data_IF_858856829771
#
_entry.id   IF_858856829771
#
_cell.length_a   1.000
_cell.length_b   1.000
_cell.length_c   1.000
_cell.angle_alpha   90.00
_cell.angle_beta   90.00
_cell.angle_gamma   90.00
#
_symmetry.space_group_name_H-M   'P 1'
#
loop_
_entity.id
_entity.type
_entity.pdbx_description
1 polymer ?
#
# COMPACT_ATOMS: atom_id res chain seq x y z
N UNK A 1 0.94 27.01 13.68
CA UNK A 1 -0.30 25.77 13.08
C UNK A 1 -1.10 26.22 11.81
N UNK A 2 -1.21 25.49 10.56
CA UNK A 2 -0.97 25.82 9.29
C UNK A 2 -2.74 26.27 9.21
N UNK A 3 -2.82 27.74 8.70
CA UNK A 3 -4.52 28.19 8.46
C UNK A 3 -5.05 27.28 7.57
N UNK A 4 -4.49 26.77 6.45
CA UNK A 4 -4.96 25.65 5.62
C UNK A 4 -5.60 24.22 6.59
N UNK A 5 -4.95 23.93 7.54
CA UNK A 5 -5.81 22.71 8.49
C UNK A 5 -7.01 23.15 9.14
N UNK A 6 -6.99 24.30 9.62
CA UNK A 6 -8.18 25.09 10.21
C UNK A 6 -9.65 24.82 8.78
N UNK A 7 -9.05 25.27 8.20
CA UNK A 7 -10.37 25.58 7.12
C UNK A 7 -10.79 24.43 6.76
N UNK A 8 -9.97 22.63 6.75
CA UNK A 8 -10.13 22.14 6.21
C UNK A 8 -11.11 21.27 7.24
N UNK A 9 -10.63 21.11 8.57
CA UNK A 9 -11.19 20.66 9.91
C UNK A 9 -12.94 21.09 10.04
N UNK A 10 -12.98 22.78 9.63
CA UNK A 10 -13.98 23.36 9.57
C UNK A 10 -15.21 22.99 8.88
N UNK A 11 -14.83 22.54 7.48
CA UNK A 11 -15.44 22.45 6.86
C UNK A 11 -16.08 20.67 6.38
N UNK A 12 -15.20 20.06 7.03
CA UNK A 12 -15.72 18.32 7.21
C UNK A 12 -15.96 18.18 8.55
N UNK A 13 -17.15 18.15 9.12
CA UNK A 13 -17.50 18.12 10.08
C UNK A 13 -17.95 16.56 10.70
N UNK A 14 -17.29 15.33 9.62
CA UNK A 14 -17.19 14.07 10.03
C UNK A 14 -15.46 14.18 9.76
N UNK A 15 -14.68 14.92 9.76
CA UNK A 15 -13.17 14.82 9.66
C UNK A 15 -12.84 14.05 10.83
N UNK A 16 -13.72 14.31 12.32
CA UNK A 16 -13.44 13.19 13.20
C UNK A 16 -13.73 11.97 13.36
N UNK A 17 -14.63 12.01 12.39
CA UNK A 17 -15.21 10.05 13.02
C UNK A 17 -14.43 9.89 11.05
N UNK A 18 -14.30 10.31 9.95
CA UNK A 18 -13.26 10.09 9.24
C UNK A 18 -11.97 9.67 9.69
N UNK A 19 -11.46 10.20 10.68
CA UNK A 19 -9.96 9.46 11.37
C UNK A 19 -10.53 8.35 12.30
N UNK A 20 -10.45 7.08 11.26
CA UNK A 20 -9.96 6.19 11.89
C UNK A 20 -9.33 6.11 13.24
N UNK A 21 -9.44 5.45 14.67
CA UNK A 21 -8.39 6.04 15.78
C UNK A 21 -6.80 5.87 15.30
N UNK A 22 -6.45 6.78 16.07
CA UNK A 22 -5.15 7.08 15.39
C UNK A 22 -4.27 5.77 15.94
N UNK A 23 -4.22 5.05 14.66
CA UNK A 23 -3.88 3.35 15.51
C UNK A 23 -2.29 3.62 15.23
N UNK A 24 -1.78 3.95 16.50
CA UNK A 24 -0.45 4.35 16.70
C UNK A 24 0.64 2.67 16.64
N UNK A 25 0.01 1.62 16.87
CA UNK A 25 0.23 0.54 17.12
C UNK A 25 0.74 0.05 15.67
N UNK A 26 2.39 -0.38 15.32
CA UNK A 26 2.10 -0.74 14.19
C UNK A 26 2.31 -2.15 13.70
N UNK A 27 1.14 -2.64 14.93
CA UNK A 27 1.19 -4.58 14.84
C UNK A 27 -0.13 -4.52 14.40
N UNK A 28 -1.19 -3.57 14.67
CA UNK A 28 -2.40 -3.51 13.71
C UNK A 28 -2.28 -3.47 12.66
N UNK A 29 -1.19 -3.28 11.81
CA UNK A 29 -0.87 -2.95 10.47
C UNK A 29 -0.01 -4.30 10.33
N UNK A 30 0.64 -4.50 10.76
CA UNK A 30 1.72 -6.18 10.75
C UNK A 30 0.53 -6.88 10.54
N UNK A 31 -0.45 -7.09 11.55
CA UNK A 31 -1.66 -8.13 11.47
C UNK A 31 -2.39 -8.28 9.86
N UNK A 32 -2.56 -6.79 9.67
CA UNK A 32 -3.19 -6.73 8.23
C UNK A 32 -2.44 -7.24 7.32
N UNK A 33 -1.22 -7.20 7.17
CA UNK A 33 -0.47 -7.89 6.12
C UNK A 33 -0.24 -8.91 6.02
N UNK A 34 -0.21 -9.73 7.10
CA UNK A 34 -0.53 -11.58 7.47
C UNK A 34 -1.79 -11.90 7.65
N UNK A 35 -2.48 -11.51 7.56
CA UNK A 35 -3.74 -11.74 6.99
C UNK A 35 -4.53 -11.45 5.56
N UNK A 36 -3.46 -10.31 4.73
CA UNK A 36 -3.49 -10.51 3.19
C UNK A 36 -2.62 -11.61 2.82
N UNK A 37 -1.98 -11.92 3.48
CA UNK A 37 -0.89 -13.10 2.75
C UNK A 37 -1.54 -14.44 2.93
N UNK A 38 -2.18 -15.02 4.22
CA UNK A 38 -3.33 -15.67 4.22
C UNK A 38 -4.26 -15.76 2.92
N UNK A 39 -5.15 -14.70 3.15
CA UNK A 39 -5.93 -14.86 2.35
C UNK A 39 -5.23 -14.95 0.58
N UNK A 40 -4.35 -14.34 0.96
CA UNK A 40 -3.91 -14.28 -0.90
C UNK A 40 -3.08 -15.66 -1.12
N UNK A 41 -2.59 -16.61 -0.60
CA UNK A 41 -2.03 -17.88 -0.48
C UNK A 41 -3.43 -18.78 -0.49
N UNK A 42 -4.88 -18.67 -0.10
CA UNK A 42 -6.29 -18.82 0.03
C UNK A 42 -6.84 -18.63 -1.48
N UNK A 43 -5.73 -18.03 -2.22
CA UNK A 43 -6.70 -17.51 -4.02
C UNK A 43 -7.57 -15.93 -3.42
N UNK A 44 -7.94 -16.05 -2.44
CA UNK A 44 -8.75 -14.91 -1.84
C UNK A 44 -8.60 -13.43 -2.39
N UNK A 45 -7.86 -13.32 -3.48
CA UNK A 45 -7.38 -11.90 -3.85
C UNK A 45 -7.97 -10.55 -3.60
N UNK A 46 -9.41 -10.72 -3.89
CA UNK A 46 -10.48 -9.27 -3.05
C UNK A 46 -10.19 -9.33 -1.94
N UNK A 47 -10.37 -10.26 -0.78
CA UNK A 47 -10.12 -9.64 0.35
C UNK A 47 -8.66 -9.72 0.96
N UNK A 48 -7.28 -10.33 0.15
CA UNK A 48 -6.36 -10.07 0.35
C UNK A 48 -5.71 -8.41 0.18
N UNK A 49 -6.57 -8.00 -1.22
CA UNK A 49 -6.46 -6.36 -1.57
C UNK A 49 -6.38 -5.39 -0.81
N UNK A 50 -8.16 -5.71 -0.07
CA UNK A 50 -8.73 -4.85 1.51
C UNK A 50 -7.98 -5.26 3.06
N UNK A 51 -6.81 -6.14 3.32
CA UNK A 51 -6.29 -6.40 4.03
C UNK A 51 -5.01 -5.72 4.06
N UNK A 52 -3.78 -5.93 2.56
CA UNK A 52 -3.42 -4.64 2.27
C UNK A 52 -3.94 -3.02 2.01
N UNK A 53 -5.03 -2.67 1.37
CA UNK A 53 -5.26 -1.81 1.65
C UNK A 53 -5.29 -0.88 3.08
N UNK A 54 -5.67 -2.00 4.16
CA UNK A 54 -6.52 -1.56 5.46
C UNK A 54 -4.75 -1.48 6.22
N UNK A 55 -3.54 -2.06 5.85
CA UNK A 55 -2.31 -1.67 6.63
C UNK A 55 -1.66 -0.18 5.82
N UNK A 56 -2.09 -0.39 4.52
CA UNK A 56 -1.00 1.09 3.61
C UNK A 56 -2.00 1.92 4.52
N UNK A 57 -3.16 2.29 4.37
CA UNK A 57 -3.97 3.24 5.35
C UNK A 57 -3.01 3.79 7.10
N UNK A 58 -3.26 2.60 7.71
CA UNK A 58 -2.50 2.51 9.09
C UNK A 58 -0.73 2.73 9.06
N UNK A 59 0.03 2.70 8.08
CA UNK A 59 1.59 3.03 7.71
C UNK A 59 1.25 4.09 7.49
N UNK A 60 1.04 4.60 6.60
CA UNK A 60 0.42 6.20 5.96
C UNK A 60 0.03 6.95 7.11
N UNK A 61 -0.71 6.40 7.94
CA UNK A 61 -1.10 7.20 9.22
C UNK A 61 0.33 7.67 10.60
N UNK A 62 1.31 6.49 10.77
CA UNK A 62 2.16 6.06 11.62
C UNK A 62 3.55 6.87 11.09
N UNK A 63 3.33 6.66 9.69
CA UNK A 63 5.21 7.56 9.33
C UNK A 63 4.77 8.50 8.41
N UNK A 64 3.63 8.92 7.85
CA UNK A 64 3.83 9.75 6.77
C UNK A 64 4.66 9.75 6.07
N UNK A 65 6.02 10.83 5.35
CA UNK A 65 6.86 10.85 5.10
C UNK A 65 7.85 10.04 5.10
N UNK A 66 8.24 9.15 6.05
CA UNK A 66 9.27 8.37 6.92
C UNK A 66 8.85 7.17 6.49
N UNK A 67 7.38 6.64 5.44
CA UNK A 67 7.13 5.45 5.28
C UNK A 67 8.30 4.32 4.44
N UNK A 68 9.15 5.42 3.10
CA UNK A 68 10.35 4.72 2.59
C UNK A 68 11.28 4.56 3.49
N UNK A 69 11.65 4.32 4.64
CA UNK A 69 12.65 4.10 5.59
C UNK A 69 11.93 3.07 6.45
N UNK A 70 11.00 2.47 6.36
CA UNK A 70 10.34 0.99 7.04
C UNK A 70 10.30 -0.01 6.17
N UNK A 71 10.96 -0.96 6.52
CA UNK A 71 10.64 -2.26 5.65
C UNK A 71 9.50 -2.88 5.34
N UNK A 72 8.47 -2.77 6.67
CA UNK A 72 7.40 -3.31 6.68
C UNK A 72 6.00 -2.77 5.33
N UNK A 73 6.76 -1.53 5.01
CA UNK A 73 5.83 -0.81 4.26
C UNK A 73 6.09 -1.14 2.83
N UNK A 74 7.82 -1.41 2.80
CA UNK A 74 8.05 -1.87 1.37
C UNK A 74 7.58 -3.45 1.22
N UNK A 75 7.80 -4.28 2.38
CA UNK A 75 6.58 -5.74 2.31
C UNK A 75 5.60 -5.78 2.04
N UNK A 76 4.69 -4.88 2.36
CA UNK A 76 3.36 -4.50 2.12
C UNK A 76 3.25 -4.18 0.53
N UNK A 77 4.04 -3.07 0.24
CA UNK A 77 3.65 -2.85 -1.45
C UNK A 77 3.98 -3.90 -2.10
N UNK A 78 5.14 -4.49 -1.62
CA UNK A 78 4.88 -6.07 -2.69
C UNK A 78 3.98 -6.90 -3.07
N UNK A 79 3.60 -6.94 -1.82
CA UNK A 79 2.79 -7.94 -1.87
C UNK A 79 1.43 -7.73 -2.39
N UNK A 80 0.88 -6.51 -1.87
CA UNK A 80 -0.12 -5.65 -2.37
C UNK A 80 -0.12 -5.60 -4.26
N UNK A 81 0.95 -5.33 -4.68
CA UNK A 81 1.61 -5.40 -5.67
C UNK A 81 1.41 -7.12 -6.67
N UNK A 82 1.57 -7.80 -5.56
CA UNK A 82 1.97 -9.32 -6.44
C UNK A 82 0.29 -9.91 -6.15
N UNK A 83 -0.69 -9.64 -5.61
CA UNK A 83 -2.20 -10.02 -5.32
C UNK A 83 -2.44 -9.47 -6.32
N UNK A 84 -2.67 -8.17 -6.36
CA UNK A 84 -3.33 -7.54 -7.61
C UNK A 84 -2.41 -7.68 -9.12
N UNK A 85 -1.19 -8.18 -9.18
CA UNK A 85 -1.20 -8.69 -10.53
C UNK A 85 -2.06 -10.48 -10.79
N UNK A 86 -1.97 -11.01 -9.77
CA UNK A 86 -2.43 -12.23 -9.74
C UNK A 86 -3.78 -11.64 -10.44
N UNK A 87 -4.59 -10.99 -9.50
CA UNK A 87 -6.26 -10.75 -10.27
C UNK A 87 -6.07 -9.99 -11.31
N UNK A 88 -4.91 -9.87 -11.76
CA UNK A 88 -5.35 -8.32 -13.13
C UNK A 88 -5.75 -7.27 -12.62
N UNK A 89 -5.63 -7.17 -11.78
CA UNK A 89 -6.18 -5.21 -11.25
C UNK A 89 -5.25 -4.59 -11.24
N UNK A 90 -5.07 -3.70 -12.58
CA UNK A 90 -3.73 -2.86 -12.38
C UNK A 90 -4.75 -1.45 -11.66
N UNK A 91 -5.40 -0.95 -11.50
CA UNK A 91 -5.30 0.05 -10.33
C UNK A 91 -4.66 -0.33 -8.90
N UNK A 92 -5.22 -1.40 -8.48
CA UNK A 92 -4.71 -1.99 -7.37
C UNK A 92 -3.07 -1.98 -7.21
N UNK A 93 -2.90 -3.09 -8.48
CA UNK A 93 -1.32 -2.67 -8.92
C UNK A 93 -0.48 -1.25 -8.63
N UNK A 94 -1.31 -0.24 -9.28
CA UNK A 94 -0.70 0.89 -9.55
C UNK A 94 -0.32 1.84 -8.31
N UNK A 95 -1.56 1.36 -7.10
CA UNK A 95 -1.35 1.97 -6.07
C UNK A 95 -0.52 1.17 -5.32
N UNK A 96 0.07 0.12 -4.98
CA UNK A 96 1.10 -0.39 -4.38
C UNK A 96 2.71 -0.06 -5.17
N UNK A 97 2.54 -0.37 -6.26
CA UNK A 97 3.80 -0.35 -7.50
C UNK A 97 4.06 1.23 -7.06
N UNK A 98 3.34 1.98 -7.39
CA UNK A 98 4.01 3.65 -7.45
C UNK A 98 4.54 3.84 -6.32
N UNK A 99 3.92 3.93 -5.04
CA UNK A 99 4.44 4.39 -3.75
C UNK A 99 6.32 3.67 -3.46
N UNK A 100 5.72 2.14 -3.93
CA UNK A 100 7.20 1.30 -3.93
C UNK A 100 8.29 1.93 -5.02
N UNK A 101 7.85 2.30 -6.05
CA UNK A 101 9.25 2.75 -6.88
C UNK A 101 9.21 3.93 -7.31
N UNK A 102 8.80 4.69 -6.55
CA UNK A 102 9.15 6.22 -6.53
C UNK A 102 9.14 6.22 -4.76
N UNK A 103 9.27 6.19 -4.00
CA UNK A 103 10.00 6.11 -2.69
C UNK A 103 11.10 5.37 -2.13
N UNK A 104 10.72 4.00 -2.48
CA UNK A 104 12.16 3.24 -2.09
C UNK A 104 13.07 3.10 -3.17
N UNK A 105 12.42 3.00 -4.46
CA UNK A 105 13.12 3.35 -5.77
C UNK A 105 13.27 1.93 -6.52
N UNK A 106 13.79 2.48 -7.94
CA UNK A 106 13.51 1.17 -8.88
C UNK A 106 14.43 0.31 -8.76
N UNK A 107 15.20 0.35 -7.49
CA UNK A 107 16.78 -0.56 -7.70
C UNK A 107 16.70 -1.66 -6.32
N UNK A 108 15.22 -1.05 -5.69
CA UNK A 108 15.05 -1.61 -4.57
C UNK A 108 15.15 -3.39 -4.28
N UNK A 109 15.35 -4.14 -3.58
CA UNK A 109 15.20 -5.65 -4.04
C UNK A 109 13.25 -6.09 -4.34
N UNK A 110 12.76 -5.52 -3.38
CA UNK A 110 11.29 -5.63 -3.63
C UNK A 110 10.66 -5.12 -4.81
N UNK A 111 11.16 -3.41 -5.22
CA UNK A 111 10.55 -3.51 -6.39
C UNK A 111 11.08 -4.06 -7.17
N UNK A 112 12.43 -4.83 -7.96
CA UNK A 112 12.95 -5.66 -8.54
C UNK A 112 12.06 -6.44 -8.77
N UNK A 113 11.52 -7.43 -7.81
CA UNK A 113 10.70 -8.87 -7.30
C UNK A 113 9.30 -8.51 -7.60
N UNK A 114 9.03 -7.16 -7.50
CA UNK A 114 7.65 -6.59 -7.63
C UNK A 114 7.29 -6.72 -9.19
N UNK A 115 8.02 -6.25 -10.06
CA UNK A 115 8.42 -6.00 -11.58
C UNK A 115 8.78 -7.66 -12.62
N UNK A 116 9.60 -8.85 -11.80
CA UNK A 116 9.75 -9.68 -12.18
C UNK A 116 8.40 -10.56 -12.05
N UNK A 117 7.83 -10.55 -10.63
CA UNK A 117 6.53 -11.59 -10.65
C UNK A 117 5.37 -10.99 -11.06
N UNK A 118 5.07 -9.67 -11.76
CA UNK A 118 3.63 -9.38 -13.02
C UNK A 118 4.56 -9.36 -14.43
N UNK A 119 5.69 -9.41 -14.28
CA UNK A 119 6.17 -9.61 -15.83
C UNK A 119 5.96 -11.15 -16.14
N UNK A 120 5.77 -12.14 -15.18
CA UNK A 120 5.79 -13.36 -15.23
C UNK A 120 4.31 -14.07 -15.60
N UNK A 121 3.77 -13.30 -15.07
CA UNK A 121 2.30 -13.59 -15.56
C UNK A 121 1.84 -13.00 -16.74
N UNK A 122 2.62 -12.38 -17.69
CA UNK A 122 2.30 -11.47 -18.85
C UNK A 122 1.01 -10.29 -18.75
N UNK A 123 1.60 -10.04 -17.93
CA UNK A 123 0.92 -8.31 -17.51
C UNK A 123 1.72 -7.50 -17.83
N UNK A 124 1.41 -6.87 -19.24
CA UNK A 124 2.77 -5.92 -19.70
C UNK A 124 2.33 -4.42 -18.67
N UNK A 125 2.32 -4.43 -18.12
CA UNK A 125 2.16 -3.00 -17.17
C UNK A 125 4.04 -2.52 -17.41
N UNK A 126 4.26 -2.10 -18.76
CA UNK A 126 5.57 -1.67 -19.02
C UNK A 126 5.89 -0.24 -18.02
N UNK A 127 7.43 -0.32 -17.22
CA UNK A 127 8.11 0.18 -16.22
C UNK A 127 7.41 1.46 -17.10
N UNK A 128 7.23 2.03 -18.44
CA UNK A 128 6.95 3.17 -18.56
C UNK A 128 5.85 3.84 -18.02
N UNK A 129 5.34 3.36 -17.65
CA UNK A 129 3.08 3.87 -17.20
C UNK A 129 3.85 4.31 -15.45
N UNK A 130 4.62 3.94 -14.75
CA UNK A 130 5.20 4.24 -13.54
C UNK A 130 6.51 5.15 -13.41
N UNK A 131 7.00 5.42 -14.17
CA UNK A 131 7.90 6.66 -14.20
C UNK A 131 7.52 7.99 -14.66
#
# INVERSE_FOLDING_TARGET
MNKALEIFRNNDKNFAERQMPMITNPAIANACVVQGDILAEMDKLEDALKSYRKAQMIYFNLYRKNSKNIAQVSYLNLQGAKAACTKKDIRMYKAFANPQAMEFGVKHPDTIEMFKYCEALDIHLSKKELI
#
